data_IF_683091993654
#
_entry.id   IF_683091993654
#
_cell.length_a   1.000
_cell.length_b   1.000
_cell.length_c   1.000
_cell.angle_alpha   90.00
_cell.angle_beta   90.00
_cell.angle_gamma   90.00
#
_symmetry.space_group_name_H-M   'P 1'
#
loop_
_entity.id
_entity.type
_entity.pdbx_description
1 polymer ?
#
# COMPACT_ATOMS: atom_id res chain seq x y z
N UNK A 1 -20.62 0.28 -2.63
CA UNK A 1 -19.78 0.33 -3.98
C UNK A 1 -18.52 -0.42 -3.77
N UNK A 2 -18.01 -1.01 -4.72
CA UNK A 2 -16.98 -1.97 -5.15
C UNK A 2 -15.75 -1.69 -5.05
N UNK A 3 -14.59 -2.02 -4.24
CA UNK A 3 -13.38 -1.77 -4.65
C UNK A 3 -12.94 -1.76 -6.03
N UNK A 4 -11.53 -0.71 -6.47
CA UNK A 4 -11.38 -1.26 -7.37
C UNK A 4 -10.32 -2.43 -8.06
N UNK A 5 -10.57 -3.22 -8.89
CA UNK A 5 -9.84 -4.05 -8.85
C UNK A 5 -8.16 -4.11 -9.52
N UNK A 6 -7.67 -4.95 -9.33
CA UNK A 6 -6.39 -5.14 -9.90
C UNK A 6 -6.34 -6.15 -10.86
N UNK A 7 -5.47 -6.48 -11.82
CA UNK A 7 -4.73 -7.18 -12.84
C UNK A 7 -3.52 -7.73 -12.31
N UNK A 8 -3.16 -8.66 -13.00
CA UNK A 8 -1.94 -9.21 -13.06
C UNK A 8 -1.38 -8.25 -14.00
N UNK A 9 0.34 -7.36 -13.59
CA UNK A 9 0.60 -6.20 -14.20
C UNK A 9 0.16 -4.90 -14.08
N UNK A 10 -0.96 -4.79 -13.52
CA UNK A 10 -1.54 -3.64 -13.04
C UNK A 10 -0.80 -2.78 -12.39
N UNK A 11 -0.51 -0.96 -12.21
CA UNK A 11 -0.14 -0.04 -10.94
C UNK A 11 -0.50 0.94 -11.40
N UNK A 12 -0.92 1.05 -10.03
CA UNK A 12 -1.79 2.03 -9.55
C UNK A 12 -1.25 2.92 -8.48
N UNK A 13 -1.67 4.06 -7.92
CA UNK A 13 -1.25 4.79 -7.46
C UNK A 13 -2.06 4.41 -5.69
N UNK A 14 -1.20 4.15 -4.75
CA UNK A 14 -2.07 3.57 -3.59
C UNK A 14 -3.09 5.12 -2.56
N UNK A 15 -2.80 5.89 -2.72
CA UNK A 15 -3.50 7.16 -2.56
C UNK A 15 -3.87 7.65 -3.35
N UNK A 16 -5.59 8.20 -3.43
CA UNK A 16 -5.62 9.40 -4.31
C UNK A 16 -5.67 10.77 -4.09
N UNK A 17 -4.39 11.16 -3.41
CA UNK A 17 -3.72 12.03 -3.76
C UNK A 17 -2.69 12.60 -2.61
N UNK A 18 -1.69 13.37 -2.41
CA UNK A 18 -0.71 13.23 -1.56
C UNK A 18 -1.30 13.27 0.22
N UNK A 19 -0.15 12.60 0.90
CA UNK A 19 -0.86 11.98 2.53
C UNK A 19 -0.02 12.99 2.81
N UNK A 20 -0.77 13.65 3.64
CA UNK A 20 -0.05 14.75 4.96
C UNK A 20 -0.57 14.18 6.70
N UNK A 21 -1.07 13.17 6.32
CA UNK A 21 -1.79 12.69 7.78
C UNK A 21 -1.85 10.95 8.05
N UNK A 22 -1.71 10.87 8.73
CA UNK A 22 -2.32 9.15 9.29
C UNK A 22 -3.30 8.71 8.75
N UNK A 23 -3.17 7.59 7.64
CA UNK A 23 -4.63 7.15 7.16
C UNK A 23 -4.64 6.30 6.14
N UNK A 24 -5.45 5.26 5.89
CA UNK A 24 -5.68 4.41 5.02
C UNK A 24 -5.86 5.10 3.42
N UNK A 25 -5.28 3.86 2.93
CA UNK A 25 -5.34 4.38 1.31
C UNK A 25 -6.36 3.61 0.77
N UNK A 26 -6.17 3.51 -0.27
CA UNK A 26 -7.21 3.29 -1.45
C UNK A 26 -7.36 1.28 -1.34
N UNK A 27 -8.28 0.91 -1.15
CA UNK A 27 -8.26 -0.62 -0.84
C UNK A 27 -8.75 -1.06 -2.74
N UNK A 28 -7.83 -2.13 -3.15
CA UNK A 28 -8.08 -2.78 -3.86
C UNK A 28 -8.45 -4.24 -4.34
N UNK A 29 -9.48 -4.67 -5.05
CA UNK A 29 -9.48 -6.28 -4.77
C UNK A 29 -8.50 -6.65 -6.01
N UNK A 30 -7.82 -7.52 -5.78
CA UNK A 30 -6.45 -8.53 -6.39
C UNK A 30 -7.71 -9.67 -7.42
N UNK A 31 -7.52 -9.87 -8.60
CA UNK A 31 -7.89 -10.66 -9.64
C UNK A 31 -7.57 -12.05 -9.49
N UNK A 32 -8.23 -12.67 -9.15
CA UNK A 32 -6.99 -14.26 -8.87
C UNK A 32 -7.53 -14.76 -10.36
N UNK A 33 -6.07 -15.94 -10.59
CA UNK A 33 -5.96 -16.84 -11.82
C UNK A 33 -6.26 -17.93 -11.46
N UNK A 34 -7.31 -18.81 -12.07
CA UNK A 34 -7.30 -20.41 -11.70
C UNK A 34 -6.05 -20.64 -11.29
N UNK A 35 -5.77 -21.36 -10.35
CA UNK A 35 -4.70 -22.40 -10.22
C UNK A 35 -3.65 -21.72 -9.43
N UNK A 36 -3.87 -20.24 -8.90
CA UNK A 36 -2.92 -19.26 -8.08
C UNK A 36 -3.13 -19.45 -7.02
N UNK A 37 -1.85 -20.10 -6.15
CA UNK A 37 -2.25 -19.89 -4.47
C UNK A 37 -1.60 -18.92 -3.61
N UNK A 38 -0.67 -18.56 -5.06
CA UNK A 38 0.13 -17.15 -3.74
C UNK A 38 -0.30 -15.85 -4.62
N UNK A 39 -0.52 -14.22 -4.45
CA UNK A 39 -0.80 -13.56 -4.54
C UNK A 39 1.10 -12.38 -4.44
N UNK A 40 1.70 -12.30 -4.96
CA UNK A 40 2.47 -11.15 -4.88
C UNK A 40 2.20 -10.13 -5.08
N UNK A 41 2.81 -8.84 -4.61
CA UNK A 41 2.34 -7.75 -4.30
C UNK A 41 3.75 -6.49 -4.25
N UNK A 42 3.86 -5.78 -5.55
CA UNK A 42 4.71 -4.73 -5.08
C UNK A 42 4.28 -3.50 -4.56
N UNK A 43 4.98 -2.80 -3.62
CA UNK A 43 4.53 -1.33 -3.11
C UNK A 43 5.29 -0.77 -2.64
N UNK A 44 5.07 0.41 -3.09
CA UNK A 44 6.27 1.79 -3.32
C UNK A 44 5.93 2.92 -2.37
N UNK A 45 6.14 3.93 -1.32
CA UNK A 45 6.44 5.14 -0.92
C UNK A 45 7.03 6.24 -1.20
N UNK A 46 6.68 7.03 -2.04
CA UNK A 46 7.74 8.05 -2.63
C UNK A 46 7.55 9.69 -1.70
N UNK A 47 8.28 10.39 -1.43
CA UNK A 47 8.40 11.96 -1.78
C UNK A 47 8.92 12.56 -2.08
N UNK A 48 8.96 14.06 -2.28
CA UNK A 48 10.20 14.94 -2.84
C UNK A 48 10.86 15.20 -1.78
N UNK A 49 10.15 15.62 -0.67
CA UNK A 49 11.09 15.97 0.81
C UNK A 49 10.69 15.11 1.96
N UNK A 50 11.75 14.10 2.43
CA UNK A 50 11.95 13.26 3.27
C UNK A 50 11.13 13.58 4.87
N UNK A 51 9.83 12.88 5.13
CA UNK A 51 9.08 12.94 6.18
C UNK A 51 10.04 12.87 7.16
N UNK A 52 9.63 13.23 8.33
CA UNK A 52 10.55 13.51 9.58
C UNK A 52 10.71 12.21 10.25
N UNK A 53 9.33 11.64 9.91
CA UNK A 53 8.98 10.36 10.79
C UNK A 53 7.75 9.72 9.96
N UNK A 54 8.00 8.43 9.79
CA UNK A 54 6.73 7.58 9.14
C UNK A 54 6.69 6.48 9.59
N UNK A 55 5.45 5.41 9.62
CA UNK A 55 4.96 4.07 9.42
C UNK A 55 3.89 4.15 8.93
N UNK A 56 4.50 3.08 7.56
CA UNK A 56 3.83 3.05 6.19
C UNK A 56 3.41 1.22 6.63
N UNK A 57 2.31 0.61 6.65
CA UNK A 57 2.40 -0.80 6.06
C UNK A 57 1.34 -1.22 4.85
N UNK A 58 1.71 -2.21 4.57
CA UNK A 58 1.04 -2.91 3.52
C UNK A 58 0.12 -4.18 4.60
N UNK A 59 -1.22 -3.84 3.96
CA UNK A 59 -2.14 -4.59 4.61
C UNK A 59 -3.06 -5.34 3.37
N UNK A 60 -3.27 -6.41 3.87
CA UNK A 60 -4.00 -7.39 2.92
C UNK A 60 -5.59 -7.94 4.04
N UNK A 61 -6.74 -8.36 2.76
CA UNK A 61 -7.64 -8.66 3.98
C UNK A 61 -8.22 -9.87 2.76
N UNK A 62 -9.37 -11.20 3.11
CA UNK A 62 -9.89 -11.58 2.83
C UNK A 62 -11.39 -11.32 2.48
N UNK A 63 -11.61 -10.30 3.04
CA UNK A 63 -13.28 -10.06 3.31
C UNK A 63 -13.50 -8.59 2.67
N UNK A 64 -12.24 -8.46 2.36
CA UNK A 64 -12.21 -6.34 2.34
C UNK A 64 -12.51 -5.51 3.42
N UNK A 65 -12.65 -6.48 4.64
CA UNK A 65 -13.17 -5.44 6.39
C UNK A 65 -12.34 -5.30 6.61
N UNK A 66 -11.60 -6.82 7.14
CA UNK A 66 -10.72 -6.66 8.06
C UNK A 66 -9.65 -6.68 7.63
N UNK A 67 -8.20 -5.89 8.02
CA UNK A 67 -7.21 -6.01 6.97
C UNK A 67 -6.45 -6.18 7.91
N UNK A 68 -4.96 -6.70 7.61
CA UNK A 68 -3.90 -7.61 8.66
C UNK A 68 -2.45 -7.21 7.88
N UNK A 69 -1.32 -6.27 8.86
CA UNK A 69 -0.21 -6.39 8.42
C UNK A 69 0.54 -7.24 7.55
N UNK A 70 0.73 -7.43 6.54
CA UNK A 70 1.79 -8.04 5.77
C UNK A 70 3.10 -7.76 5.43
N UNK A 71 3.53 -6.05 5.91
CA UNK A 71 4.49 -5.41 5.47
C UNK A 71 4.62 -4.06 6.07
N UNK A 72 5.99 -3.77 6.38
CA UNK A 72 5.58 -2.41 7.04
C UNK A 72 7.10 -1.93 6.83
N UNK A 73 6.94 -0.46 6.65
CA UNK A 73 8.67 -0.08 6.81
C UNK A 73 8.28 1.63 7.66
N UNK A 74 9.61 1.55 8.29
CA UNK A 74 9.78 3.13 9.10
C UNK A 74 10.89 4.24 8.89
N UNK A 75 11.21 3.90 7.54
CA UNK A 75 12.64 4.52 7.79
C UNK A 75 12.38 6.14 6.63
N UNK A 76 12.34 7.06 7.68
CA UNK A 76 11.97 8.38 6.63
C UNK A 76 12.55 8.79 5.39
N UNK A 77 13.76 8.43 5.64
CA UNK A 77 14.97 9.26 4.42
C UNK A 77 15.18 8.37 3.71
N UNK A 78 14.81 7.50 2.72
CA UNK A 78 14.66 6.44 1.81
C UNK A 78 13.47 6.27 1.57
N UNK A 79 12.90 5.77 0.16
CA UNK A 79 12.23 5.26 -0.52
C UNK A 79 12.34 4.04 -0.70
N UNK A 80 10.90 3.86 -0.34
CA UNK A 80 10.30 2.36 0.17
C UNK A 80 10.26 1.43 -1.29
N UNK A 81 10.76 0.43 -1.84
CA UNK A 81 10.20 -0.26 -3.34
C UNK A 81 10.18 -1.86 -2.78
N UNK A 82 9.05 -2.49 -2.18
CA UNK A 82 9.00 -4.32 -1.43
C UNK A 82 8.20 -4.63 -2.23
N UNK A 83 8.45 -6.34 -1.91
CA UNK A 83 7.37 -6.79 -2.66
C UNK A 83 6.93 -7.88 -1.46
N UNK A 84 5.54 -8.52 -1.29
CA UNK A 84 5.61 -9.24 -0.40
C UNK A 84 4.00 -10.35 -0.47
N UNK A 85 4.65 -11.81 -0.30
CA UNK A 85 3.19 -12.41 -0.88
C UNK A 85 1.96 -12.18 0.32
N UNK A 86 1.10 -12.03 -0.73
CA UNK A 86 -0.13 -11.95 0.58
C UNK A 86 -1.20 -12.87 0.74
N UNK A 87 -0.39 -14.21 0.02
CA UNK A 87 -1.34 -15.60 0.23
C UNK A 87 -2.29 -15.66 -0.52
N UNK A 88 -3.89 -15.54 -0.18
CA UNK A 88 -5.07 -16.25 -0.64
C UNK A 88 -5.68 -14.78 -0.25
N UNK A 89 -5.16 -13.72 -0.07
CA UNK A 89 -5.91 -12.49 0.57
C UNK A 89 -6.49 -12.21 -0.91
N UNK A 90 -7.33 -11.41 -0.73
CA UNK A 90 -8.05 -10.49 -2.01
C UNK A 90 -8.10 -9.40 -2.18
N UNK A 91 -7.71 -8.57 -1.48
CA UNK A 91 -7.85 -7.02 -0.77
C UNK A 91 -6.33 -6.50 -0.32
N UNK A 92 -5.92 -5.61 -1.19
CA UNK A 92 -5.17 -5.17 -0.42
C UNK A 92 -5.24 -3.40 -0.20
N UNK A 93 -4.13 -2.89 0.46
CA UNK A 93 -4.07 -1.36 1.14
C UNK A 93 -3.08 -1.25 1.22
N UNK A 94 -2.37 0.07 1.43
CA UNK A 94 -1.69 0.77 1.86
C UNK A 94 -1.97 1.66 3.35
N UNK A 95 -0.83 1.29 4.47
CA UNK A 95 -2.33 1.88 5.77
C UNK A 95 -0.87 2.66 6.35
N UNK A 96 -0.52 4.17 6.19
CA UNK A 96 -0.27 5.27 7.02
C UNK A 96 -0.44 5.24 8.45
N UNK A 97 -0.03 4.43 9.61
CA UNK A 97 0.32 4.43 10.74
C UNK A 97 0.25 5.55 11.58
N UNK A 98 1.31 6.27 11.45
CA UNK A 98 2.15 7.59 11.50
C UNK A 98 2.94 8.33 10.71
N UNK A 99 2.66 9.74 10.36
CA UNK A 99 3.36 10.46 10.09
C UNK A 99 3.60 11.99 10.67
N UNK A 100 4.93 12.37 10.58
CA UNK A 100 5.23 13.59 10.63
C UNK A 100 5.86 13.89 9.65
N UNK A 101 5.80 15.16 8.55
CA UNK A 101 6.37 15.22 7.41
C UNK A 101 7.52 16.56 7.65
N UNK A 102 7.37 17.49 8.69
CA UNK A 102 8.63 18.25 8.88
C UNK A 102 8.03 19.62 7.65
N UNK A 103 8.98 19.72 7.18
CA UNK A 103 9.01 20.77 5.79
C UNK A 103 8.11 19.96 4.40
N UNK A 104 8.41 18.68 4.29
CA UNK A 104 7.39 18.07 3.09
C UNK A 104 6.06 18.34 3.04
N UNK A 105 5.60 18.25 1.25
CA UNK A 105 4.29 18.55 1.27
C UNK A 105 3.69 17.51 1.11
N UNK A 106 4.00 16.32 1.47
CA UNK A 106 3.37 14.88 1.55
C UNK A 106 3.90 13.78 0.99
N UNK A 107 3.10 12.15 1.18
CA UNK A 107 4.05 11.76 0.50
C UNK A 107 3.11 11.09 -0.36
N UNK A 108 3.31 10.24 -1.19
CA UNK A 108 2.89 9.01 -2.12
C UNK A 108 3.24 7.96 -2.30
N UNK A 109 2.27 6.92 -3.26
CA UNK A 109 2.68 5.73 -2.82
C UNK A 109 2.16 4.86 -3.97
N UNK A 110 2.51 3.26 -4.24
CA UNK A 110 1.87 2.97 -5.42
C UNK A 110 1.98 1.52 -5.41
N UNK A 111 0.83 0.65 -5.64
CA UNK A 111 0.66 -0.58 -5.31
C UNK A 111 1.13 -1.43 -6.94
N UNK A 112 1.79 -2.49 -6.60
CA UNK A 112 1.54 -3.04 -8.44
C UNK A 112 1.31 -4.63 -7.82
N UNK A 113 0.69 -5.15 -9.11
CA UNK A 113 0.51 -6.77 -8.97
C UNK A 113 0.76 -7.64 -9.66
#
# INVERSE_FOLDING_TARGET
MSQPSLYRGDLVSAFPAAVTTAGVGTSYALTSIPGQFTKKVTWSYSFTTAPSAIVINLEASLDGVNFFQYDTYNTPGTIANRSVDVGQNNFVRLNVISLTLGSGAGIGGNIGY
#
